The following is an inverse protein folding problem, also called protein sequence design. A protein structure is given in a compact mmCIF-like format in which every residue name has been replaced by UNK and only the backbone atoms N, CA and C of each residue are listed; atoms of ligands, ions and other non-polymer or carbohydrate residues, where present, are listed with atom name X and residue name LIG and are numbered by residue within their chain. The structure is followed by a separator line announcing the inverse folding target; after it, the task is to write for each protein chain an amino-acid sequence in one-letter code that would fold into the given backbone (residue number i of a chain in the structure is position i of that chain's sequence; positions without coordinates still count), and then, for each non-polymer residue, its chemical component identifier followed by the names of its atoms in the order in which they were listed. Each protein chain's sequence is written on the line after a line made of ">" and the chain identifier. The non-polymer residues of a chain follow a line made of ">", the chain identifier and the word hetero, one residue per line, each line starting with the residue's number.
data_IF_895518542837
#
_entry.id   IF_895518542837
#
_cell.length_a   1.000
_cell.length_b   1.000
_cell.length_c   1.000
_cell.angle_alpha   90.00
_cell.angle_beta   90.00
_cell.angle_gamma   90.00
#
_symmetry.space_group_name_H-M   'P 1'
#
loop_
_entity.id
_entity.type
_entity.pdbx_description
1 polymer ?
#
# COMPACT_ATOMS: atom_id res chain seq x y z
N UNK A 1 -9.14 4.42 -4.71
CA UNK A 1 -9.26 2.90 -4.91
C UNK A 1 -10.62 2.78 -4.98
N UNK A 2 -11.19 2.35 -5.74
CA UNK A 2 -13.08 2.09 -6.09
C UNK A 2 -13.37 0.75 -5.02
N UNK A 3 -14.76 0.19 -4.87
CA UNK A 3 -15.21 -0.79 -4.18
C UNK A 3 -14.08 -1.98 -4.79
N UNK A 4 -14.72 -2.45 -5.90
CA UNK A 4 -14.09 -3.50 -6.40
C UNK A 4 -12.58 -3.83 -6.38
N UNK A 5 -12.09 -2.89 -5.87
CA UNK A 5 -10.22 -3.00 -6.19
C UNK A 5 -9.81 -3.01 -4.58
N UNK A 6 -10.56 -2.47 -3.80
CA UNK A 6 -10.96 -2.54 -2.33
C UNK A 6 -11.06 -3.93 -1.60
N UNK A 7 -12.10 -4.90 -2.51
CA UNK A 7 -12.54 -5.92 -1.96
C UNK A 7 -11.09 -6.66 -2.49
N UNK A 8 -10.73 -6.86 -3.91
CA UNK A 8 -9.33 -7.22 -4.09
C UNK A 8 -8.46 -7.54 -3.43
N UNK A 9 -8.01 -6.17 -2.69
CA UNK A 9 -6.70 -5.64 -2.18
C UNK A 9 -6.95 -6.54 -0.54
N UNK A 10 -8.24 -6.53 0.31
CA UNK A 10 -8.63 -7.24 1.42
C UNK A 10 -8.41 -8.67 1.56
N UNK A 11 -8.68 -9.23 -0.39
CA UNK A 11 -8.83 -10.70 0.05
C UNK A 11 -6.84 -10.79 -0.14
N UNK A 12 -6.02 -10.11 -1.12
CA UNK A 12 -4.68 -10.57 -0.99
C UNK A 12 -4.01 -10.35 0.86
N UNK A 13 -4.30 -9.17 1.42
CA UNK A 13 -3.93 -8.68 2.71
C UNK A 13 -4.39 -10.29 3.73
N UNK A 14 -5.56 -10.35 3.58
CA UNK A 14 -5.68 -11.59 4.54
C UNK A 14 -5.13 -12.44 3.92
N UNK A 15 -4.88 -12.93 2.82
CA UNK A 15 -3.91 -13.92 2.00
C UNK A 15 -2.44 -13.87 3.13
N UNK A 16 -1.81 -12.48 2.87
CA UNK A 16 -0.71 -12.28 3.61
C UNK A 16 -0.39 -12.39 5.15
N UNK A 17 -1.47 -11.95 5.64
CA UNK A 17 -2.00 -12.01 7.27
C UNK A 17 -2.17 -13.35 7.58
N UNK A 18 -2.10 -14.67 6.58
CA UNK A 18 -3.09 -15.64 7.38
C UNK A 18 -4.93 -16.02 7.67
N UNK A 19 -5.21 -14.90 7.47
CA UNK A 19 -6.33 -14.84 7.91
C UNK A 19 -7.59 -14.93 7.08
N UNK A 20 -8.77 -16.39 7.52
CA UNK A 20 -9.47 -16.59 6.88
C UNK A 20 -10.75 -16.41 7.18
N UNK A 21 -11.20 -15.87 8.07
CA UNK A 21 -12.21 -15.15 8.50
C UNK A 21 -12.42 -13.90 8.08
N UNK A 22 -14.05 -13.32 8.54
CA UNK A 22 -14.32 -11.79 8.32
C UNK A 22 -14.65 -10.64 9.50
N UNK A 23 -14.20 -11.37 10.64
CA UNK A 23 -14.84 -10.35 11.58
C UNK A 23 -13.40 -8.84 11.27
N UNK A 24 -12.76 -9.06 10.86
CA UNK A 24 -11.69 -7.63 10.84
C UNK A 24 -11.61 -6.77 9.14
N UNK A 25 -12.48 -7.34 8.81
CA UNK A 25 -12.55 -6.65 7.35
C UNK A 25 -12.72 -5.52 7.07
N UNK A 26 -14.26 -5.01 8.16
CA UNK A 26 -14.28 -2.89 7.87
C UNK A 26 -13.16 -2.93 8.68
N UNK A 27 -11.93 -3.76 9.80
CA UNK A 27 -10.64 -2.74 10.03
C UNK A 27 -9.47 -2.63 8.95
N UNK A 28 -9.51 -4.02 8.38
CA UNK A 28 -8.59 -4.19 7.50
C UNK A 28 -8.70 -3.08 5.94
N UNK A 29 -10.18 -2.86 5.62
CA UNK A 29 -10.00 -1.91 4.75
C UNK A 29 -9.28 -0.89 5.17
N UNK A 30 -10.18 -0.05 6.56
CA UNK A 30 -9.50 0.77 7.01
C UNK A 30 -8.08 1.06 7.00
N UNK A 31 -7.32 -0.01 7.22
CA UNK A 31 -5.98 0.25 7.42
C UNK A 31 -5.60 -0.12 6.06
N UNK A 32 -6.17 -0.39 4.96
CA UNK A 32 -5.58 -0.46 3.20
C UNK A 32 -5.71 1.08 3.07
N UNK A 33 -6.75 1.60 3.16
CA UNK A 33 -7.16 3.56 3.02
C UNK A 33 -6.30 4.01 3.76
N UNK A 34 -5.62 3.69 5.02
CA UNK A 34 -4.65 4.81 5.74
C UNK A 34 -3.26 4.25 4.83
N UNK A 35 -3.43 2.92 4.41
CA UNK A 35 -1.97 3.04 3.84
C UNK A 35 -1.45 3.67 2.57
N UNK A 36 -2.81 3.39 1.84
CA UNK A 36 -3.13 4.45 0.63
C UNK A 36 -2.37 5.85 0.59
N UNK A 37 -3.18 6.32 1.68
CA UNK A 37 -3.16 7.45 2.26
C UNK A 37 -1.59 8.45 2.93
N UNK A 38 -0.92 7.35 3.31
CA UNK A 38 0.56 7.22 3.81
C UNK A 38 1.27 7.10 2.96
N UNK A 39 1.50 6.25 1.58
CA UNK A 39 2.19 6.38 0.91
C UNK A 39 2.06 7.95 -0.10
N UNK A 40 0.44 7.99 -0.56
CA UNK A 40 0.27 9.38 -1.28
C UNK A 40 0.89 10.72 -0.47
N UNK A 41 0.75 10.68 1.14
CA UNK A 41 1.47 11.68 1.76
C UNK A 41 3.44 11.75 0.84
N UNK A 42 3.82 10.98 0.32
CA UNK A 42 5.47 11.05 -0.22
C UNK A 42 5.42 11.43 -1.12
N UNK A 43 4.24 11.82 -1.67
CA UNK A 43 4.38 12.60 -3.16
C UNK A 43 4.34 11.95 -4.02
N UNK A 44 3.86 10.72 -4.28
CA UNK A 44 3.28 9.53 -5.12
C UNK A 44 1.83 9.31 -5.39
N UNK A 45 1.25 9.33 -6.56
CA UNK A 45 0.15 9.31 -6.82
C UNK A 45 -0.25 7.60 -7.34
N UNK A 46 -0.92 6.99 -6.43
CA UNK A 46 -1.09 5.27 -6.79
C UNK A 46 -1.95 5.22 -8.02
N UNK A 47 -1.63 4.66 -9.19
CA UNK A 47 -2.53 3.98 -10.05
C UNK A 47 -2.90 2.53 -9.97
N UNK A 48 -4.56 2.46 -9.09
CA UNK A 48 -4.40 1.18 -8.83
C UNK A 48 -5.33 0.20 -10.11
N UNK A 49 -4.94 0.66 -11.13
CA UNK A 49 -4.72 -0.07 -12.74
C UNK A 49 -3.72 -0.98 -12.66
N UNK A 50 -2.47 -0.36 -12.18
CA UNK A 50 -1.07 -1.02 -11.98
C UNK A 50 -1.35 -1.93 -10.85
N UNK A 51 -0.82 -3.18 -11.28
CA UNK A 51 -0.64 -4.12 -10.03
C UNK A 51 0.27 -4.16 -8.85
N UNK A 52 1.85 -3.41 -9.69
CA UNK A 52 2.45 -2.66 -8.11
C UNK A 52 1.98 -2.07 -7.85
N UNK A 53 1.67 -0.99 -7.94
CA UNK A 53 0.54 -0.43 -6.53
C UNK A 53 -0.47 -0.88 -5.83
N UNK A 54 -1.12 -1.80 -6.60
CA UNK A 54 -2.06 -2.64 -5.31
C UNK A 54 -0.97 -3.12 -4.34
N UNK A 55 0.03 -4.24 -4.71
CA UNK A 55 0.66 -4.84 -3.83
C UNK A 55 1.57 -3.66 -2.97
N UNK A 56 1.84 -2.54 -3.23
CA UNK A 56 2.48 -1.49 -2.82
C UNK A 56 1.82 -1.50 -1.57
N UNK A 57 0.32 -0.93 -1.77
CA UNK A 57 -0.54 -0.97 -1.09
C UNK A 57 -0.79 -1.77 -0.15
N UNK A 58 -0.88 -3.12 -0.52
CA UNK A 58 -1.24 -4.09 0.61
C UNK A 58 0.20 -4.55 1.41
N UNK A 59 1.27 -4.72 0.77
CA UNK A 59 2.42 -5.03 1.21
C UNK A 59 2.82 -3.63 2.41
N UNK A 60 2.21 -2.72 2.21
CA UNK A 60 2.34 -1.58 3.67
C UNK A 60 1.26 -1.40 4.52
N UNK A 61 0.21 -1.87 4.20
CA UNK A 61 -1.10 -2.60 5.14
C UNK A 61 -0.60 -4.03 6.31
N UNK A 62 0.08 -4.66 5.21
CA UNK A 62 0.42 -5.92 6.33
C UNK A 62 1.40 -5.44 6.93
N UNK A 63 2.54 -4.57 6.62
CA UNK A 63 4.01 -4.15 7.62
C UNK A 63 2.86 -2.93 8.78
N UNK A 64 2.08 -1.88 8.27
CA UNK A 64 1.36 -1.23 9.18
C UNK A 64 0.73 -2.01 10.16
N UNK A 65 -0.48 -3.19 9.69
CA UNK A 65 -0.77 -4.20 10.99
C UNK A 65 0.17 -4.83 11.73
N UNK A 66 1.49 -5.48 11.39
CA UNK A 66 2.39 -6.35 12.15
C UNK A 66 2.96 -5.51 13.19
N UNK A 67 3.40 -4.13 12.93
CA UNK A 67 4.16 -2.93 13.65
C UNK A 67 3.67 -2.56 14.73
N UNK A 68 2.39 -2.74 14.88
CA UNK A 68 1.75 -2.38 15.68
C UNK A 68 1.73 -3.46 17.18
N UNK A 69 2.52 -4.73 16.92
CA UNK A 69 2.83 -5.57 18.11
C UNK A 69 4.42 -5.28 18.46
N UNK A 70 5.12 -4.95 17.43
CA UNK A 70 6.35 -4.83 17.47
C UNK A 70 7.24 -3.66 16.84
N UNK A 71 7.98 -2.84 17.52
CA UNK A 71 8.48 -1.60 16.98
C UNK A 71 9.60 -1.92 15.94
N UNK A 72 8.78 -2.22 14.34
CA UNK A 72 10.01 -2.14 13.39
C UNK A 72 9.65 -1.12 13.02
N UNK A 73 11.27 -0.62 12.20
CA UNK A 73 11.46 0.46 10.81
C UNK A 73 10.65 -0.34 9.75
N UNK A 74 10.07 0.82 8.60
CA UNK A 74 9.48 0.63 6.97
C UNK A 74 10.57 -0.87 6.70
N UNK A 75 10.29 -2.10 6.18
CA UNK A 75 11.36 -2.77 6.06
C UNK A 75 11.90 -1.67 4.58
N UNK A 76 12.65 -2.13 4.19
CA UNK A 76 14.01 -1.52 3.32
C UNK A 76 13.18 -1.70 1.76
N UNK A 77 12.94 -2.48 1.46
CA UNK A 77 11.84 -3.02 0.25
C UNK A 77 11.12 -2.34 -0.31
N UNK A 78 9.83 -2.08 0.80
CA UNK A 78 9.35 -1.15 1.05
C UNK A 78 9.67 0.69 0.62
N UNK A 79 10.74 1.10 1.21
CA UNK A 79 11.13 2.52 1.38
C UNK A 79 11.61 2.29 -0.14
N UNK A 80 12.21 1.43 -0.81
CA UNK A 80 12.86 1.94 -2.14
C UNK A 80 11.61 1.53 -3.21
N UNK A 81 10.71 0.93 -2.87
CA UNK A 81 9.37 0.81 -3.83
C UNK A 81 9.23 2.07 -3.95
N UNK A 82 8.79 2.67 -2.46
CA UNK A 82 8.18 4.10 -2.63
C UNK A 82 9.14 5.01 -3.54
N UNK A 83 10.20 5.03 -2.76
CA UNK A 83 11.18 6.17 -3.49
C UNK A 83 11.73 6.49 -4.86
N UNK A 84 11.61 4.87 -5.48
CA UNK A 84 11.86 4.55 -6.95
C UNK A 84 10.88 5.45 -7.66
N UNK A 85 9.56 5.12 -7.20
CA UNK A 85 7.91 6.18 -7.65
C UNK A 85 8.11 7.61 -7.85
N UNK A 86 8.69 8.27 -6.64
CA UNK A 86 8.92 9.80 -6.77
C UNK A 86 9.95 10.32 -7.69
N UNK A 87 11.02 9.05 -7.67
CA UNK A 87 12.36 9.62 -8.86
C UNK A 87 11.66 9.43 -10.09
N UNK A 88 10.45 8.77 -10.50
CA UNK A 88 10.17 8.93 -11.45
C UNK A 88 9.16 9.44 -12.19
N UNK A 89 8.06 9.46 -11.26
CA UNK A 89 7.44 11.04 -10.90
C UNK A 89 8.01 12.90 -11.41
N UNK A 90 9.25 12.54 -10.78
CA UNK A 90 10.27 13.91 -10.89
C UNK A 90 10.76 14.07 -12.00
N UNK A 91 11.27 12.51 -12.80
CA UNK A 91 12.13 12.73 -13.88
C UNK A 91 10.97 12.53 -14.85
N UNK A 92 9.82 12.38 -14.82
CA UNK A 92 8.79 12.60 -15.82
C UNK A 92 8.18 14.14 -15.85
N UNK A 93 8.21 14.40 -14.79
CA UNK A 93 7.98 15.92 -15.06
C UNK A 93 9.12 17.26 -15.62
N UNK A 94 10.12 16.47 -15.11
CA UNK A 94 11.60 17.76 -15.94
C UNK A 94 11.80 17.20 -17.52
N UNK A 95 11.21 15.86 -17.89
CA UNK A 95 11.38 15.60 -19.36
C UNK A 95 10.17 16.40 -20.20
N UNK A 96 9.13 16.84 -20.04
CA UNK A 96 8.11 17.83 -20.49
C UNK A 96 8.62 19.41 -20.97
N UNK A 97 9.84 19.69 -20.55
CA UNK A 97 10.40 21.32 -21.12
C UNK A 97 11.07 21.34 -21.89
#
# INVERSE_FOLDING_TARGET
>A
MNEQMRKNLLRLLKLDLGITHDLRDTYFSQVLVSAQNEIERTGIVLGFENMDDQMLTVDYAAWTYRKRQEDIPLARNLQMRIHNRVIQKAGNENAVN
#
